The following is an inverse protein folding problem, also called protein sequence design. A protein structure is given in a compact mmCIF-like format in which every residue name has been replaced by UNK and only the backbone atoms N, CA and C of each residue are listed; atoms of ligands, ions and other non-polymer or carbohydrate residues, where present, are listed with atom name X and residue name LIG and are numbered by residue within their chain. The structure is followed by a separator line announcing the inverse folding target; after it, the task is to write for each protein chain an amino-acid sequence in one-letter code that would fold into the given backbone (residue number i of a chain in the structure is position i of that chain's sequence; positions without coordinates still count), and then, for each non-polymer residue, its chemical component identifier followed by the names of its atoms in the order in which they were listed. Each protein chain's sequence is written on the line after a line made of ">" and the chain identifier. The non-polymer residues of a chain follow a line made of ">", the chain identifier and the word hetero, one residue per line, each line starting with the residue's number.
data_IF_048325373014
#
_entry.id   IF_048325373014
#
_cell.length_a   1.000
_cell.length_b   1.000
_cell.length_c   1.000
_cell.angle_alpha   90.00
_cell.angle_beta   90.00
_cell.angle_gamma   90.00
#
_symmetry.space_group_name_H-M   'P 1'
#
loop_
_entity.id
_entity.type
_entity.pdbx_description
1 polymer ?
#
# COMPACT_ATOMS: atom_id res chain seq x y z
N UNK A 1 10.66 -15.04 -2.31
CA UNK A 1 10.29 -15.10 -1.65
C UNK A 1 10.86 -15.39 0.12
N UNK A 2 12.24 -16.64 0.38
CA UNK A 2 12.96 -15.95 1.68
C UNK A 2 13.69 -14.72 1.93
N UNK A 3 14.73 -14.62 0.89
CA UNK A 3 15.05 -13.69 0.83
C UNK A 3 14.12 -11.98 1.31
N UNK A 4 13.09 -12.14 0.62
CA UNK A 4 12.61 -10.55 1.58
C UNK A 4 12.30 -11.22 2.82
N UNK A 5 11.77 -12.05 3.17
CA UNK A 5 11.74 -11.97 4.51
C UNK A 5 13.03 -12.23 5.60
N UNK A 6 13.65 -12.27 5.15
CA UNK A 6 15.10 -12.34 5.94
C UNK A 6 15.77 -10.96 5.73
N UNK A 7 15.42 -10.08 4.85
CA UNK A 7 15.72 -8.57 4.88
C UNK A 7 15.10 -8.03 5.50
N UNK A 8 13.37 -8.07 5.57
CA UNK A 8 13.09 -7.34 6.62
C UNK A 8 13.19 -7.79 8.13
N UNK A 9 13.65 -9.08 8.74
CA UNK A 9 14.34 -9.78 9.98
C UNK A 9 15.47 -9.01 9.97
N UNK A 10 16.29 -8.62 8.89
CA UNK A 10 17.82 -7.96 9.28
C UNK A 10 17.52 -5.96 9.58
N UNK A 11 16.26 -6.03 9.01
CA UNK A 11 16.35 -4.18 8.65
C UNK A 11 15.37 -3.95 9.96
N UNK A 12 14.80 -5.41 10.53
CA UNK A 12 14.29 -4.82 12.17
C UNK A 12 15.13 -5.30 13.65
N UNK A 13 15.97 -5.93 13.13
CA UNK A 13 17.18 -6.75 14.22
C UNK A 13 18.01 -6.74 13.66
N UNK A 14 18.94 -5.69 13.31
CA UNK A 14 20.30 -5.27 13.04
C UNK A 14 21.31 -6.12 14.03
N UNK A 15 22.48 -6.79 13.56
CA UNK A 15 23.56 -7.28 14.49
C UNK A 15 24.44 -6.67 13.61
N UNK A 16 25.68 -6.83 14.33
CA UNK A 16 26.89 -6.40 13.68
C UNK A 16 27.32 -6.83 13.04
N UNK A 17 27.86 -6.82 11.86
CA UNK A 17 28.41 -7.08 10.78
C UNK A 17 27.20 -7.67 10.20
N UNK A 18 26.26 -7.62 9.96
CA UNK A 18 24.87 -7.82 8.93
C UNK A 18 24.65 -6.81 7.89
N UNK A 19 25.68 -5.42 7.59
CA UNK A 19 25.10 -4.44 6.60
C UNK A 19 25.62 -5.07 5.06
N UNK A 20 26.77 -6.25 5.51
CA UNK A 20 27.27 -6.80 3.94
C UNK A 20 26.00 -7.54 3.39
N UNK A 21 25.20 -8.33 4.11
CA UNK A 21 24.28 -8.96 3.79
C UNK A 21 22.98 -8.17 3.71
N UNK A 22 22.91 -7.28 4.03
CA UNK A 22 21.79 -6.55 4.20
C UNK A 22 21.65 -6.01 2.36
N UNK A 23 22.97 -5.22 2.48
CA UNK A 23 22.74 -4.59 0.97
C UNK A 23 23.44 -5.75 -0.21
N UNK A 24 23.52 -6.73 -0.17
CA UNK A 24 23.48 -7.76 -1.04
C UNK A 24 22.25 -8.25 -1.12
N UNK A 25 20.91 -8.92 -0.23
CA UNK A 25 19.80 -8.88 -0.36
C UNK A 25 18.71 -7.58 -1.09
N UNK A 26 19.35 -6.27 -0.36
CA UNK A 26 18.68 -5.35 -1.30
C UNK A 26 19.11 -5.69 -2.85
N UNK A 27 20.41 -5.43 -3.35
CA UNK A 27 20.71 -5.62 -4.82
C UNK A 27 19.96 -6.52 -5.35
N UNK A 28 20.33 -7.76 -5.03
CA UNK A 28 19.17 -8.75 -5.01
C UNK A 28 17.70 -8.68 -5.45
N UNK A 29 17.12 -8.19 -4.41
CA UNK A 29 15.89 -8.07 -4.37
C UNK A 29 15.15 -7.05 -5.13
N UNK A 30 16.65 -5.69 -5.66
CA UNK A 30 16.11 -4.61 -6.30
C UNK A 30 16.19 -5.08 -8.17
N UNK A 31 17.02 -6.01 -8.21
CA UNK A 31 17.20 -6.53 -9.61
C UNK A 31 15.85 -7.20 -9.84
N UNK A 32 15.17 -8.07 -8.99
CA UNK A 32 14.39 -8.90 -9.36
C UNK A 32 12.92 -8.01 -9.48
N UNK A 33 12.74 -7.11 -8.54
CA UNK A 33 11.63 -5.75 -8.88
C UNK A 33 11.69 -5.16 -10.14
N UNK A 34 12.76 -4.53 -10.60
CA UNK A 34 12.91 -3.87 -11.48
C UNK A 34 12.54 -4.39 -12.67
N UNK A 35 12.90 -6.17 -12.78
CA UNK A 35 12.89 -7.18 -14.30
C UNK A 35 11.22 -7.38 -13.92
N UNK A 36 10.66 -7.41 -13.03
CA UNK A 36 9.12 -7.37 -12.44
C UNK A 36 8.07 -6.36 -12.48
N UNK A 37 8.61 -5.01 -12.24
CA UNK A 37 7.64 -3.70 -12.94
C UNK A 37 8.27 -3.72 -14.57
N UNK A 38 9.30 -3.92 -15.36
CA UNK A 38 9.71 -3.65 -16.44
C UNK A 38 8.62 -4.61 -17.07
N UNK A 39 8.58 -5.75 -17.04
CA UNK A 39 7.57 -6.91 -17.80
C UNK A 39 6.39 -6.54 -17.28
N UNK A 40 5.69 -5.87 -16.41
CA UNK A 40 4.44 -5.54 -16.06
C UNK A 40 4.18 -4.78 -16.97
N UNK A 41 4.98 -3.18 -16.74
CA UNK A 41 4.92 -2.13 -17.90
C UNK A 41 4.99 -2.29 -19.35
N UNK A 42 5.34 -3.27 -19.78
CA UNK A 42 5.39 -3.79 -21.04
C UNK A 42 4.32 -4.75 -21.95
N UNK A 43 3.78 -5.53 -20.61
CA UNK A 43 2.57 -6.26 -20.77
C UNK A 43 1.44 -5.09 -20.82
N UNK A 44 0.82 -5.41 -22.30
CA UNK A 44 -0.18 -4.63 -22.78
C UNK A 44 -1.94 -5.76 -22.40
N UNK A 45 -2.10 -5.54 -21.12
CA UNK A 45 -2.81 -6.63 -20.67
C UNK A 45 -4.37 -6.49 -21.97
N UNK A 46 -4.89 -7.34 -22.25
CA UNK A 46 -5.94 -7.85 -23.16
C UNK A 46 -7.25 -6.84 -22.50
N UNK A 47 -8.38 -6.86 -23.64
CA UNK A 47 -9.65 -5.70 -23.05
C UNK A 47 -10.32 -5.91 -22.10
N UNK A 48 -10.37 -6.93 -21.58
CA UNK A 48 -11.40 -7.27 -20.52
C UNK A 48 -11.07 -6.69 -19.04
N UNK A 49 -12.07 -5.95 -18.50
CA UNK A 49 -11.85 -4.96 -17.49
C UNK A 49 -11.40 -5.71 -16.42
N UNK A 50 -11.44 -7.34 -15.51
CA UNK A 50 -11.18 -7.74 -14.73
C UNK A 50 -9.36 -7.87 -14.95
N UNK A 51 -8.77 -7.76 -16.56
CA UNK A 51 -7.87 -8.43 -16.84
C UNK A 51 -6.89 -6.93 -16.23
N UNK A 52 -7.16 -5.50 -17.39
CA UNK A 52 -6.59 -4.32 -17.14
C UNK A 52 -6.63 -4.17 -15.29
N UNK A 53 -7.37 -4.61 -14.88
CA UNK A 53 -7.51 -4.23 -13.47
C UNK A 53 -6.99 -5.24 -12.14
N UNK A 54 -6.73 -6.03 -12.56
CA UNK A 54 -5.70 -7.33 -12.26
C UNK A 54 -4.15 -6.71 -12.54
N UNK A 55 -4.25 -6.18 -13.58
CA UNK A 55 -2.66 -6.06 -13.92
C UNK A 55 -2.46 -4.83 -13.25
N UNK A 56 -3.15 -3.66 -13.26
CA UNK A 56 -3.18 -2.34 -12.32
C UNK A 56 -2.56 -2.36 -11.01
N UNK A 57 -3.29 -3.42 -10.49
CA UNK A 57 -3.06 -3.77 -8.91
C UNK A 57 -1.97 -4.72 -8.76
N UNK A 58 -1.11 -5.67 -9.90
CA UNK A 58 -0.24 -6.07 -9.60
C UNK A 58 1.10 -5.18 -9.69
N UNK A 59 0.90 -4.27 -10.75
CA UNK A 59 2.06 -2.87 -11.21
C UNK A 59 1.97 -1.72 -9.58
N UNK A 60 0.73 -2.05 -9.24
CA UNK A 60 0.86 -1.12 -7.65
C UNK A 60 1.63 -1.74 -6.96
N UNK A 61 1.47 -3.15 -6.67
CA UNK A 61 1.52 -3.63 -5.76
C UNK A 61 3.16 -4.18 -5.59
N UNK A 62 3.74 -4.30 -7.30
CA UNK A 62 5.00 -4.22 -7.63
C UNK A 62 6.10 -2.70 -7.12
N UNK A 63 5.06 -1.75 -7.34
CA UNK A 63 6.09 -0.18 -6.94
C UNK A 63 6.26 -0.27 -5.69
N UNK A 64 4.88 -1.32 -4.82
CA UNK A 64 5.11 -0.72 -3.49
C UNK A 64 6.26 -1.85 -2.69
N UNK A 65 6.35 -3.11 -3.08
CA UNK A 65 7.69 -3.99 -2.40
C UNK A 65 8.61 -3.67 -3.34
N UNK A 66 8.87 -2.99 -3.81
CA UNK A 66 10.16 -2.17 -4.69
C UNK A 66 11.05 -1.62 -3.32
N UNK A 67 9.70 -0.31 -2.95
CA UNK A 67 9.71 0.63 -2.06
C UNK A 67 10.17 0.58 -1.19
N UNK A 68 9.96 -0.63 -0.60
CA UNK A 68 10.15 -1.35 1.03
C UNK A 68 11.62 -1.73 0.86
N UNK A 69 12.34 -2.03 -0.12
CA UNK A 69 13.71 -2.29 -0.15
C UNK A 69 14.60 -1.64 -0.14
N UNK A 70 14.13 -0.11 -1.24
CA UNK A 70 15.14 0.59 -1.88
C UNK A 70 15.37 1.57 -0.37
N UNK A 71 17.09 1.76 -0.75
CA UNK A 71 17.20 2.64 0.27
C UNK A 71 17.56 4.16 0.03
N UNK A 72 17.73 4.30 -1.48
CA UNK A 72 17.69 5.72 -1.97
C UNK A 72 15.94 6.03 -1.30
N UNK A 73 16.14 7.38 -0.31
CA UNK A 73 14.65 7.80 0.15
C UNK A 73 13.83 8.02 -0.98
N UNK A 74 14.88 8.97 -2.25
CA UNK A 74 14.05 9.71 -3.10
C UNK A 74 12.88 9.10 -4.09
N UNK A 75 13.98 7.27 -4.43
CA UNK A 75 13.10 6.74 -5.33
C UNK A 75 12.52 5.89 -4.78
N UNK A 76 12.73 5.59 -3.22
CA UNK A 76 11.57 4.89 -2.90
C UNK A 76 10.33 5.79 -2.41
N UNK A 77 10.36 7.06 -2.22
CA UNK A 77 9.64 8.32 -2.36
C UNK A 77 8.21 7.95 -3.71
N UNK A 78 9.27 8.05 -4.60
CA UNK A 78 8.59 8.09 -6.41
C UNK A 78 7.89 6.58 -6.00
N UNK A 79 8.07 5.66 -5.65
CA UNK A 79 7.70 4.56 -6.00
C UNK A 79 6.43 4.20 -5.18
N UNK A 80 6.82 4.81 -3.70
CA UNK A 80 5.44 4.48 -2.88
C UNK A 80 4.48 5.62 -4.08
N UNK A 81 4.47 7.07 -4.23
CA UNK A 81 3.65 7.89 -4.80
C UNK A 81 3.19 7.15 -6.02
N UNK A 82 4.06 6.71 -6.98
CA UNK A 82 3.21 5.50 -8.10
C UNK A 82 2.49 4.84 -7.69
N UNK A 83 2.66 4.16 -6.41
CA UNK A 83 1.71 2.71 -6.18
C UNK A 83 0.63 3.66 -5.79
N UNK A 84 1.00 4.84 -4.73
CA UNK A 84 -0.56 5.51 -4.49
C UNK A 84 -0.95 6.01 -5.51
N UNK A 85 -0.94 6.74 -6.43
CA UNK A 85 -1.57 6.77 -7.72
C UNK A 85 -2.46 5.97 -8.42
N UNK A 86 -1.81 5.17 -8.47
CA UNK A 86 -2.85 3.71 -9.06
C UNK A 86 -3.56 3.01 -8.15
N UNK A 87 -3.71 3.16 -6.48
CA UNK A 87 -4.74 2.71 -5.59
C UNK A 87 -5.28 3.93 -5.54
N UNK A 88 -4.68 5.38 -5.81
CA UNK A 88 -6.17 6.09 -5.80
C UNK A 88 -7.17 6.13 -7.25
N UNK A 89 -6.75 6.10 -8.43
CA UNK A 89 -7.61 5.42 -8.89
C UNK A 89 -8.53 4.41 -9.18
N UNK A 90 -8.24 3.76 -7.98
CA UNK A 90 -9.12 1.78 -8.32
C UNK A 90 -10.04 2.29 -7.17
N UNK A 91 -9.56 3.56 -5.89
CA UNK A 91 -10.69 4.00 -5.26
C UNK A 91 -11.21 4.99 -5.82
N UNK A 92 -11.44 5.85 -6.70
CA UNK A 92 -12.26 6.37 -7.53
C UNK A 92 -13.16 6.00 -8.10
N UNK A 93 -12.82 4.89 -8.62
CA UNK A 93 -13.93 3.85 -9.44
C UNK A 93 -14.82 2.94 -8.52
N UNK A 94 -14.17 2.29 -7.27
CA UNK A 94 -14.93 1.85 -6.41
C UNK A 94 -15.71 2.27 -5.39
N UNK A 95 -15.43 3.53 -5.40
CA UNK A 95 -16.48 4.24 -4.18
C UNK A 95 -17.53 4.73 -4.79
N UNK A 96 -17.67 5.19 -6.04
CA UNK A 96 -18.78 5.21 -7.37
C UNK A 96 -19.67 4.20 -7.45
N UNK A 97 -19.15 2.40 -7.36
CA UNK A 97 -19.68 1.27 -7.60
C UNK A 97 -20.25 0.10 -6.83
N UNK A 98 -19.46 0.42 -5.67
CA UNK A 98 -19.48 -0.69 -5.08
C UNK A 98 -19.79 0.05 -3.78
N UNK A 99 -20.66 -0.75 -2.71
CA UNK A 99 -21.06 -0.44 -1.58
C UNK A 99 -20.19 -0.03 -0.68
N UNK A 100 -20.30 1.23 0.61
CA UNK A 100 -19.52 1.53 1.57
C UNK A 100 -18.55 0.06 2.18
N UNK A 101 -19.45 -1.25 2.64
CA UNK A 101 -19.25 -1.98 3.19
C UNK A 101 -18.85 -3.66 2.47
N UNK A 102 -18.27 -2.92 1.19
CA UNK A 102 -17.88 -4.15 0.01
C UNK A 102 -16.07 -4.38 0.09
N UNK A 103 -15.78 -6.19 0.43
CA UNK A 103 -14.44 -5.91 0.94
C UNK A 103 -13.82 -5.72 -0.08
N UNK A 104 -13.60 -5.12 -1.55
CA UNK A 104 -12.93 -4.80 -2.14
C UNK A 104 -13.25 -3.36 -1.78
N UNK A 105 -13.75 -2.99 -1.77
CA UNK A 105 -13.55 -0.99 -1.43
C UNK A 105 -12.80 -1.12 -0.41
N UNK A 106 -12.50 -1.88 0.99
CA UNK A 106 -12.03 -1.83 2.32
C UNK A 106 -10.86 -2.44 1.83
N UNK A 107 -10.19 -3.12 1.36
CA UNK A 107 -9.11 -4.09 0.95
C UNK A 107 -8.15 -2.79 0.01
N UNK A 108 -8.84 -1.74 -0.73
CA UNK A 108 -8.35 -1.31 -1.20
C UNK A 108 -8.25 0.11 -0.68
N UNK A 109 -9.14 0.54 0.42
CA UNK A 109 -8.22 1.58 1.44
C UNK A 109 -7.49 0.96 2.24
N UNK A 110 -7.78 -0.13 2.46
CA UNK A 110 -6.57 -0.66 3.88
C UNK A 110 -5.44 -0.41 3.21
N UNK A 111 -5.12 -1.17 1.71
CA UNK A 111 -3.72 -0.57 1.25
C UNK A 111 -2.97 0.67 1.43
N UNK A 112 -4.19 1.88 0.73
CA UNK A 112 -3.74 3.04 0.62
C UNK A 112 -3.35 3.46 1.97
N UNK A 113 -4.23 3.54 3.04
CA UNK A 113 -3.65 3.57 4.14
C UNK A 113 -2.16 2.98 4.94
N UNK A 114 -2.06 1.68 4.55
CA UNK A 114 -0.66 1.66 4.47
C UNK A 114 0.20 1.90 3.49
N UNK A 115 0.30 2.58 2.60
CA UNK A 115 0.73 3.52 1.90
C UNK A 115 1.05 4.26 2.44
N UNK A 116 0.78 5.14 2.65
CA UNK A 116 0.37 6.33 2.86
C UNK A 116 1.37 6.67 4.41
N UNK A 117 1.26 5.20 5.38
CA UNK A 117 1.96 5.19 6.80
C UNK A 117 2.77 4.95 6.12
N UNK A 118 3.49 4.05 5.46
CA UNK A 118 4.89 3.42 5.02
C UNK A 118 5.89 4.75 4.17
N UNK A 119 4.96 5.26 3.36
CA UNK A 119 5.75 6.48 2.59
C UNK A 119 6.36 7.32 3.18
N UNK A 120 5.48 8.24 4.21
CA UNK A 120 5.32 9.41 4.89
C UNK A 120 4.80 10.72 3.69
N UNK A 121 4.34 10.09 2.35
CA UNK A 121 3.80 11.13 1.67
C UNK A 121 2.43 11.69 2.23
N UNK A 122 2.77 12.95 2.35
CA UNK A 122 1.75 14.23 2.62
C UNK A 122 0.61 13.81 1.76
N UNK A 123 -0.71 13.15 1.80
CA UNK A 123 -1.81 13.88 1.24
C UNK A 123 -3.14 13.61 2.38
N UNK A 124 -3.09 14.89 2.57
CA UNK A 124 -4.42 15.06 3.56
C UNK A 124 -5.52 14.92 2.69
N UNK A 125 -5.50 15.49 1.37
CA UNK A 125 -7.24 15.00 0.89
C UNK A 125 -7.29 13.72 0.82
N UNK A 126 -6.30 12.90 0.27
CA UNK A 126 -6.62 11.58 0.53
C UNK A 126 -6.90 11.03 1.79
N UNK A 127 -6.24 11.39 2.77
CA UNK A 127 -6.46 11.14 4.02
C UNK A 127 -8.16 11.36 4.93
N UNK A 128 -8.20 12.60 4.44
CA UNK A 128 -9.89 12.90 4.35
C UNK A 128 -10.93 12.02 3.89
N UNK A 129 -10.60 11.67 2.73
CA UNK A 129 -11.79 11.09 2.17
C UNK A 129 -11.20 9.71 2.77
N UNK A 130 -10.61 9.12 2.64
CA UNK A 130 -10.45 7.27 3.36
C UNK A 130 -11.29 7.34 4.79
N UNK A 131 -10.95 8.53 5.34
CA UNK A 131 -11.83 8.72 6.99
C UNK A 131 -13.46 8.72 6.80
N UNK A 132 -13.33 9.66 5.58
CA UNK A 132 -15.29 9.70 4.66
C UNK A 132 -15.21 8.65 4.75
N UNK A 133 -14.87 7.73 3.82
CA UNK A 133 -15.43 6.58 3.37
C UNK A 133 -15.51 5.18 4.78
N UNK A 134 -14.80 5.15 5.24
CA UNK A 134 -14.49 4.60 6.43
C UNK A 134 -16.24 4.60 7.54
N UNK A 135 -16.54 6.23 7.87
CA UNK A 135 -17.86 6.68 8.56
C UNK A 135 -18.87 6.45 7.82
N UNK A 136 -19.01 6.13 6.86
CA UNK A 136 -20.43 5.64 6.31
C UNK A 136 -20.22 4.47 6.41
N UNK A 137 -19.14 3.70 6.05
CA UNK A 137 -18.70 1.82 6.56
C UNK A 137 -19.20 1.74 7.99
N UNK A 138 -19.02 2.17 8.67
CA UNK A 138 -19.37 2.23 10.74
C UNK A 138 -21.02 2.71 10.45
N UNK A 139 -21.07 3.67 9.64
CA UNK A 139 -22.44 3.72 9.68
C UNK A 139 -23.54 2.62 9.22
N UNK A 140 -22.96 2.13 8.22
CA UNK A 140 -24.18 1.29 7.54
C UNK A 140 -23.67 -0.15 8.41
N UNK A 141 -22.90 -0.87 8.89
CA UNK A 141 -22.18 -1.61 9.57
C UNK A 141 -23.16 -1.44 11.05
N UNK A 142 -23.65 -0.60 11.38
CA UNK A 142 -24.14 -0.73 12.89
C UNK A 142 -25.51 -0.98 12.47
N UNK A 143 -26.64 -1.27 10.93
CA UNK A 143 -27.45 -2.16 11.19
C UNK A 143 -27.48 -3.21 11.08
N UNK A 144 -26.03 -3.82 10.31
CA UNK A 144 -25.63 -4.87 9.88
C UNK A 144 -24.52 -5.71 10.30
N UNK A 145 -24.25 -5.91 11.81
CA UNK A 145 -22.94 -6.09 11.86
C UNK A 145 -22.31 -7.38 11.86
N UNK A 146 -20.62 -6.74 11.04
CA UNK A 146 -20.06 -7.92 10.49
C UNK A 146 -18.48 -8.32 11.01
N UNK A 147 -17.93 -8.43 12.21
CA UNK A 147 -16.86 -8.97 13.01
C UNK A 147 -15.78 -8.67 12.42
N UNK A 148 -15.56 -9.55 10.86
CA UNK A 148 -14.45 -9.24 10.00
C UNK A 148 -14.17 -7.73 9.20
N UNK A 149 -15.40 -7.12 9.08
CA UNK A 149 -15.15 -6.20 8.61
C UNK A 149 -15.17 -4.88 9.41
N UNK A 150 -14.94 -5.13 10.64
CA UNK A 150 -15.19 -4.05 11.93
C UNK A 150 -13.52 -4.22 12.23
N UNK A 151 -12.94 -5.59 12.15
CA UNK A 151 -11.73 -5.86 12.48
C UNK A 151 -10.71 -5.11 11.35
N UNK A 152 -11.11 -5.28 10.01
CA UNK A 152 -10.77 -4.55 8.80
C UNK A 152 -10.57 -2.71 8.92
N UNK A 153 -11.44 -2.47 9.51
CA UNK A 153 -11.88 -1.46 9.21
C UNK A 153 -10.91 -0.56 10.59
N UNK A 154 -10.84 -1.17 12.11
CA UNK A 154 -10.40 -0.70 13.22
C UNK A 154 -8.95 -0.77 12.26
N UNK A 155 -8.19 -1.82 11.72
CA UNK A 155 -6.63 -1.87 11.37
C UNK A 155 -6.45 -0.57 10.40
N UNK A 156 -7.12 0.01 9.86
CA UNK A 156 -7.49 0.51 8.59
C UNK A 156 -7.37 2.51 9.61
N UNK A 157 -8.01 2.35 10.15
CA UNK A 157 -8.28 3.71 11.48
C UNK A 157 -6.93 3.40 12.09
N UNK A 158 -6.33 2.47 12.88
CA UNK A 158 -4.49 2.79 12.96
C UNK A 158 -4.09 2.78 12.24
N UNK A 159 -3.74 2.68 11.06
CA UNK A 159 -2.46 3.22 10.01
C UNK A 159 -2.87 4.62 10.27
N UNK A 160 -4.21 5.21 9.93
CA UNK A 160 -4.05 6.41 10.05
C UNK A 160 -4.31 7.42 10.87
N UNK A 161 -4.40 6.73 12.10
CA UNK A 161 -3.91 7.85 13.65
C UNK A 161 -2.39 7.43 13.67
N UNK A 162 -1.76 6.58 12.87
CA UNK A 162 -0.15 6.41 13.36
C UNK A 162 0.25 7.58 12.21
N UNK A 163 -0.38 7.90 11.08
CA UNK A 163 -0.10 9.38 10.72
C UNK A 163 -0.20 10.08 11.07
N UNK A 164 -1.13 10.29 11.93
CA UNK A 164 -1.80 12.02 12.92
C UNK A 164 -0.56 12.13 13.73
N UNK A 165 -0.40 11.13 14.26
CA UNK A 165 0.45 11.47 15.84
C UNK A 165 1.89 11.66 14.84
N UNK A 166 2.13 11.31 13.39
CA UNK A 166 3.61 12.00 13.00
C UNK A 166 3.49 13.47 12.61
N UNK A 167 2.47 13.89 12.49
CA UNK A 167 2.27 15.44 11.79
C UNK A 167 2.20 15.87 12.74
N UNK A 168 1.77 16.08 14.43
CA UNK A 168 1.74 16.47 15.37
C UNK A 168 2.97 16.06 15.58
N UNK A 169 4.36 15.63 15.71
CA UNK A 169 5.28 15.61 15.90
C UNK A 169 6.40 16.11 15.09
N UNK A 170 6.27 16.85 14.07
CA UNK A 170 6.87 17.06 13.50
C UNK A 170 6.82 18.43 12.21
N UNK A 171 6.10 18.87 13.32
CA UNK A 171 5.32 20.74 13.51
C UNK A 171 4.54 20.88 14.77
#
# INVERSE_FOLDING_TARGET
>A
MANEGELFTLLRFPREGDERRISHLRQVLREHYISYETLLEDARPMTTTPTILAHRILLADAFFFHARIEESENVQRKLYQRSIEVYSDLLDHAKRSLPSTDDSLLSIIEKISQLLRESRVQNSGLVLELITLLDRAEADMSSRPDLEKQRKIRRIRENIDALGSYYYLYF
#
